data_IF_206742927482
#
_entry.id   IF_206742927482
#
_cell.length_a   1.000
_cell.length_b   1.000
_cell.length_c   1.000
_cell.angle_alpha   90.00
_cell.angle_beta   90.00
_cell.angle_gamma   90.00
#
_symmetry.space_group_name_H-M   'P 1'
#
loop_
_entity.id
_entity.type
_entity.pdbx_description
1 polymer ?
#
# COMPACT_ATOMS: atom_id res chain seq x y z
N UNK A 1 -8.65 -28.28 -25.79
CA UNK A 1 -7.25 -28.56 -25.64
C UNK A 1 -6.87 -26.99 -24.71
N UNK A 2 -6.63 -27.72 -23.58
CA UNK A 2 -6.03 -26.49 -22.34
C UNK A 2 -4.81 -26.43 -22.64
N UNK A 3 -4.45 -25.15 -22.93
CA UNK A 3 -3.23 -24.35 -22.57
C UNK A 3 -2.66 -24.74 -21.06
N UNK A 4 -1.90 -25.20 -21.08
CA UNK A 4 -1.32 -25.55 -19.53
C UNK A 4 -0.59 -24.12 -19.01
N UNK A 5 -1.29 -23.13 -19.04
CA UNK A 5 0.02 -22.30 -18.79
C UNK A 5 1.02 -22.55 -17.61
N UNK A 6 2.12 -22.25 -18.32
CA UNK A 6 3.52 -22.33 -17.86
C UNK A 6 3.59 -21.88 -16.25
N UNK A 7 3.36 -23.01 -15.16
CA UNK A 7 3.23 -21.60 -14.34
C UNK A 7 4.71 -21.65 -13.51
N UNK A 8 4.65 -19.67 -13.15
CA UNK A 8 6.35 -19.30 -12.76
C UNK A 8 6.43 -20.10 -11.38
N UNK A 9 6.76 -20.38 -10.82
CA UNK A 9 7.08 -20.68 -9.36
C UNK A 9 8.11 -19.60 -9.10
N UNK A 10 7.82 -19.05 -7.49
CA UNK A 10 8.54 -18.21 -7.10
C UNK A 10 9.43 -18.78 -6.00
N UNK A 11 9.86 -17.95 -5.01
CA UNK A 11 10.13 -18.50 -3.63
C UNK A 11 8.78 -19.31 -2.54
N UNK A 12 8.89 -20.48 -2.36
CA UNK A 12 8.12 -20.75 -1.77
C UNK A 12 7.72 -19.83 -0.56
N UNK A 13 6.06 -20.06 0.31
CA UNK A 13 6.12 -19.28 1.37
C UNK A 13 5.60 -20.57 2.58
N UNK A 14 5.99 -19.86 3.79
CA UNK A 14 5.54 -20.33 5.37
C UNK A 14 4.66 -21.62 4.99
N UNK A 15 3.89 -21.34 4.74
CA UNK A 15 2.00 -22.44 4.41
C UNK A 15 2.76 -23.28 3.50
N UNK A 16 3.24 -23.09 2.36
CA UNK A 16 3.12 -24.11 1.25
C UNK A 16 5.09 -25.08 1.83
N UNK A 17 5.77 -24.94 2.52
CA UNK A 17 7.07 -25.41 2.96
C UNK A 17 6.24 -26.41 3.91
N UNK A 18 5.34 -25.61 5.22
CA UNK A 18 4.59 -26.88 6.16
C UNK A 18 3.96 -27.70 5.28
N UNK A 19 3.01 -27.67 4.26
CA UNK A 19 2.81 -28.02 3.21
C UNK A 19 2.89 -29.63 2.65
N UNK A 20 4.31 -29.13 2.39
CA UNK A 20 5.56 -30.13 1.63
C UNK A 20 5.93 -30.74 2.71
N UNK A 21 6.33 -29.94 3.91
CA UNK A 21 6.88 -30.62 4.84
C UNK A 21 6.05 -32.72 5.33
N UNK A 22 4.72 -32.15 5.05
CA UNK A 22 4.16 -33.46 5.91
C UNK A 22 4.20 -35.11 4.85
N UNK A 23 4.92 -34.52 3.57
CA UNK A 23 5.40 -35.71 2.42
C UNK A 23 6.54 -35.93 2.64
N UNK A 24 7.62 -34.98 3.19
CA UNK A 24 8.94 -35.19 2.89
C UNK A 24 9.76 -35.16 4.07
N UNK A 25 8.69 -34.93 5.60
CA UNK A 25 9.84 -35.12 6.80
C UNK A 25 9.96 -36.50 6.95
N UNK A 26 11.62 -37.22 7.11
CA UNK A 26 12.08 -38.33 7.02
C UNK A 26 12.90 -38.97 6.29
N UNK A 27 12.76 -38.10 4.93
CA UNK A 27 13.42 -38.64 3.43
C UNK A 27 14.65 -38.04 3.24
N UNK A 28 15.43 -39.37 2.56
CA UNK A 28 16.69 -38.16 2.18
C UNK A 28 16.73 -37.52 1.24
N UNK A 29 17.85 -36.87 0.42
CA UNK A 29 17.15 -35.71 -0.49
C UNK A 29 16.95 -36.26 -2.13
N UNK A 30 17.42 -37.51 -1.53
CA UNK A 30 17.55 -38.43 -3.37
C UNK A 30 15.57 -39.00 -3.07
N UNK A 31 15.18 -39.78 -1.92
CA UNK A 31 14.01 -39.47 -1.99
C UNK A 31 12.81 -38.92 -2.02
N UNK A 32 13.03 -37.56 -1.48
CA UNK A 32 12.26 -36.13 -1.70
C UNK A 32 12.05 -35.60 -2.99
N UNK A 33 12.84 -35.73 -3.92
CA UNK A 33 12.54 -35.01 -5.29
C UNK A 33 11.76 -35.88 -5.99
N UNK A 34 11.57 -37.44 -6.16
CA UNK A 34 10.32 -37.38 -6.69
C UNK A 34 8.60 -37.62 -6.00
N UNK A 35 9.02 -37.28 -4.73
CA UNK A 35 7.45 -36.83 -3.91
C UNK A 35 7.41 -35.49 -4.53
N UNK A 36 8.01 -34.43 -4.18
CA UNK A 36 8.47 -32.82 -4.79
C UNK A 36 7.94 -33.11 -5.89
N UNK A 37 8.33 -33.35 -6.63
CA UNK A 37 7.68 -33.38 -8.37
C UNK A 37 6.52 -34.08 -8.29
N UNK A 38 5.94 -34.83 -8.01
CA UNK A 38 4.27 -35.25 -7.76
C UNK A 38 3.84 -34.75 -7.06
N UNK A 39 4.23 -33.90 -5.86
CA UNK A 39 3.24 -32.87 -5.11
C UNK A 39 3.15 -31.88 -6.04
N UNK A 40 4.37 -30.90 -6.78
CA UNK A 40 4.22 -30.05 -7.98
C UNK A 40 2.95 -30.56 -9.10
N UNK A 41 2.99 -31.42 -9.81
CA UNK A 41 1.98 -32.10 -10.55
C UNK A 41 0.79 -32.07 -10.01
N UNK A 42 0.75 -32.04 -8.88
CA UNK A 42 -0.72 -32.71 -8.07
C UNK A 42 -1.35 -34.10 -8.07
N UNK A 43 -0.11 -35.46 -8.22
CA UNK A 43 -1.08 -36.56 -8.02
C UNK A 43 -1.01 -36.83 -6.74
N UNK A 44 -0.46 -36.10 -5.65
CA UNK A 44 0.08 -36.39 -4.28
C UNK A 44 -1.34 -35.84 -3.66
N UNK A 45 -2.29 -35.46 -3.82
CA UNK A 45 -3.38 -34.58 -2.88
C UNK A 45 -4.49 -34.81 -3.29
N UNK A 46 -5.21 -35.51 -2.81
CA UNK A 46 -6.43 -35.91 -2.98
C UNK A 46 -7.64 -34.54 -3.70
N UNK A 47 -7.81 -35.37 -4.86
CA UNK A 47 -8.64 -33.66 -5.61
C UNK A 47 -9.76 -33.51 -5.09
N UNK A 48 -10.21 -34.05 -4.07
CA UNK A 48 -11.57 -34.21 -3.51
C UNK A 48 -11.64 -33.38 -2.19
N UNK A 49 -10.43 -32.72 -1.63
CA UNK A 49 -10.09 -32.21 -0.58
C UNK A 49 -9.66 -30.44 -0.93
N UNK A 50 -10.80 -29.63 -1.17
CA UNK A 50 -11.34 -28.27 -1.82
C UNK A 50 -10.11 -27.57 -0.73
N UNK A 51 -9.82 -27.56 0.14
CA UNK A 51 -9.00 -27.02 0.92
C UNK A 51 -7.49 -26.77 0.13
N UNK A 52 -6.64 -27.85 -0.57
CA UNK A 52 -5.57 -27.97 -0.63
C UNK A 52 -5.86 -26.97 -2.29
N UNK A 53 -4.98 -25.68 -2.32
CA UNK A 53 -5.15 -24.73 -3.44
C UNK A 53 -3.88 -24.25 -3.61
N UNK A 54 -3.49 -23.93 -4.88
CA UNK A 54 -2.49 -23.30 -5.28
C UNK A 54 -2.56 -22.07 -5.06
N UNK A 55 -0.97 -21.38 -4.59
CA UNK A 55 -0.84 -20.16 -3.91
C UNK A 55 -0.85 -19.41 -5.17
N UNK A 56 -1.73 -17.74 -4.71
CA UNK A 56 -1.46 -17.09 -6.38
C UNK A 56 -0.59 -16.28 -6.77
N UNK A 57 0.41 -16.38 -5.52
CA UNK A 57 1.63 -15.60 -5.33
C UNK A 57 3.08 -16.54 -6.56
N UNK A 58 3.47 -17.88 -5.05
CA UNK A 58 4.22 -18.85 -5.42
C UNK A 58 3.99 -19.81 -6.37
N UNK A 59 3.01 -20.38 -6.28
CA UNK A 59 2.10 -21.08 -7.38
C UNK A 59 2.19 -22.55 -6.68
N UNK A 60 2.79 -22.46 -5.55
CA UNK A 60 2.72 -24.24 -4.48
C UNK A 60 1.66 -24.25 -4.07
N UNK A 61 1.29 -25.78 -3.78
CA UNK A 61 0.10 -26.46 -2.99
C UNK A 61 0.36 -25.94 -1.00
N UNK A 62 -0.47 -25.83 -0.99
CA UNK A 62 -0.88 -25.46 0.45
C UNK A 62 -2.22 -25.14 0.92
N UNK A 63 -2.14 -26.17 2.01
CA UNK A 63 -3.69 -26.07 2.71
C UNK A 63 -4.15 -25.15 3.13
N UNK A 64 -5.61 -24.54 2.79
CA UNK A 64 -6.20 -23.39 3.51
C UNK A 64 -6.78 -23.97 5.26
N UNK A 65 -5.94 -23.14 5.87
CA UNK A 65 -6.15 -23.07 7.48
C UNK A 65 -7.41 -22.27 7.86
N UNK A 66 -7.82 -21.35 7.19
CA UNK A 66 -8.64 -19.61 7.53
C UNK A 66 -10.16 -21.14 7.34
N UNK A 67 -10.83 -20.05 8.53
CA UNK A 67 -12.39 -21.02 8.81
C UNK A 67 -13.06 -20.52 7.41
N UNK A 68 -13.25 -19.55 6.85
CA UNK A 68 -14.11 -19.26 5.23
C UNK A 68 -13.56 -20.47 4.08
N UNK A 69 -12.62 -21.49 4.00
CA UNK A 69 -11.71 -21.65 2.68
C UNK A 69 -11.43 -20.79 1.91
N UNK A 70 -11.52 -19.39 1.79
CA UNK A 70 -11.08 -18.69 0.72
C UNK A 70 -9.58 -18.14 0.67
N UNK A 71 -8.84 -18.74 1.33
CA UNK A 71 -7.29 -18.02 1.15
C UNK A 71 -6.73 -18.65 -0.13
N UNK A 72 -6.08 -17.29 -0.72
CA UNK A 72 -5.63 -17.46 -1.85
C UNK A 72 -4.33 -17.49 -1.79
N UNK A 73 -3.34 -17.18 -0.74
CA UNK A 73 -2.19 -17.14 -0.47
C UNK A 73 -1.73 -18.17 0.76
N UNK A 74 -0.47 -18.88 0.52
CA UNK A 74 0.32 -19.77 1.47
C UNK A 74 0.24 -19.15 2.75
N UNK A 75 1.20 -17.51 2.45
CA UNK A 75 1.50 -17.08 3.53
C UNK A 75 0.93 -15.39 3.50
N UNK A 76 1.38 -14.73 4.64
CA UNK A 76 1.06 -13.16 4.94
C UNK A 76 2.12 -12.67 3.87
N UNK A 77 3.19 -13.29 3.95
CA UNK A 77 4.48 -12.69 2.87
C UNK A 77 3.89 -12.59 1.57
N UNK A 78 3.38 -13.86 1.28
CA UNK A 78 2.88 -13.84 -0.27
C UNK A 78 1.37 -12.86 -0.24
N UNK A 79 1.13 -12.50 0.50
CA UNK A 79 -0.21 -11.56 0.71
C UNK A 79 0.14 -10.07 0.27
N UNK A 80 0.85 -10.04 0.23
CA UNK A 80 1.58 -8.64 0.92
C UNK A 80 2.73 -8.43 -0.57
N UNK A 81 3.37 -9.54 -1.26
CA UNK A 81 4.10 -9.54 -2.02
C UNK A 81 2.90 -9.45 -3.06
N UNK A 82 2.05 -10.15 -3.34
CA UNK A 82 0.68 -10.46 -4.67
C UNK A 82 0.31 -8.49 -4.52
N UNK A 83 -0.16 -8.01 -3.08
CA UNK A 83 -0.98 -6.91 -3.29
C UNK A 83 -0.14 -5.71 -3.54
N UNK A 84 1.30 -5.75 -3.45
CA UNK A 84 2.20 -5.11 -3.44
C UNK A 84 2.36 -5.13 -5.67
N UNK A 85 2.16 -6.31 -5.59
CA UNK A 85 2.63 -6.32 -7.25
C UNK A 85 1.14 -5.83 -8.09
N UNK A 86 -0.17 -5.86 -7.47
CA UNK A 86 -1.58 -5.73 -7.80
C UNK A 86 -1.52 -3.86 -8.10
N UNK A 87 -0.59 -3.48 -6.78
CA UNK A 87 -0.96 -1.89 -6.60
C UNK A 87 0.09 -1.37 -7.78
N UNK A 88 1.28 -1.95 -8.05
CA UNK A 88 2.23 -1.33 -8.95
C UNK A 88 1.71 -1.28 -10.25
N UNK A 89 0.80 -2.19 -10.74
CA UNK A 89 0.08 -2.19 -11.81
C UNK A 89 -1.02 -1.60 -12.02
N UNK A 90 -1.87 -1.02 -11.15
CA UNK A 90 -2.58 -0.19 -10.76
C UNK A 90 -2.50 1.19 -10.72
N UNK A 91 -1.07 1.26 -10.66
CA UNK A 91 -0.55 2.58 -10.61
C UNK A 91 0.29 3.05 -12.02
N UNK A 92 0.70 1.58 -12.59
CA UNK A 92 0.95 1.88 -13.87
C UNK A 92 0.13 1.94 -15.41
N UNK A 93 -1.46 1.29 -14.65
CA UNK A 93 -2.32 1.16 -15.79
C UNK A 93 -3.15 2.80 -15.19
N UNK A 94 -2.90 3.45 -14.27
CA UNK A 94 -3.34 4.65 -13.88
C UNK A 94 -2.64 5.75 -14.42
N UNK A 95 -1.33 5.71 -14.53
CA UNK A 95 -0.80 6.89 -15.19
C UNK A 95 -0.88 6.66 -16.52
N UNK A 96 -1.25 5.48 -17.74
CA UNK A 96 -1.55 5.35 -19.03
C UNK A 96 -2.78 6.08 -19.11
N UNK A 97 -3.78 6.11 -18.47
CA UNK A 97 -5.07 7.13 -18.68
C UNK A 97 -4.85 7.91 -18.37
N UNK A 98 -4.21 8.74 -17.03
CA UNK A 98 -3.85 10.33 -16.79
C UNK A 98 -2.60 10.72 -16.82
N UNK A 99 -1.78 10.71 -17.55
CA UNK A 99 -0.58 11.57 -17.94
C UNK A 99 -0.58 12.28 -16.43
N UNK A 100 0.36 11.80 -15.51
CA UNK A 100 0.66 13.11 -14.56
C UNK A 100 0.90 14.26 -15.40
N UNK A 101 0.00 15.62 -15.13
CA UNK A 101 0.66 16.96 -15.36
C UNK A 101 2.28 16.81 -14.81
N UNK A 102 3.56 17.37 -15.34
CA UNK A 102 4.61 17.84 -14.93
C UNK A 102 4.09 18.99 -14.39
N UNK A 103 4.63 19.09 -13.04
CA UNK A 103 4.17 19.84 -12.10
C UNK A 103 5.27 20.95 -12.82
N UNK A 104 4.30 21.67 -12.85
CA UNK A 104 5.89 22.80 -13.33
C UNK A 104 6.93 23.52 -12.65
N UNK A 105 8.18 22.81 -12.52
CA UNK A 105 8.74 22.97 -11.66
C UNK A 105 9.36 24.47 -11.36
N UNK A 106 9.47 24.76 -10.53
CA UNK A 106 10.13 26.71 -10.29
C UNK A 106 10.94 27.16 -10.87
N UNK A 107 12.14 25.57 -11.03
CA UNK A 107 13.36 25.90 -11.93
C UNK A 107 12.87 26.37 -13.38
N UNK A 108 11.97 25.83 -13.98
CA UNK A 108 11.51 26.08 -15.47
C UNK A 108 11.15 27.68 -15.37
N UNK A 109 11.02 28.07 -14.63
CA UNK A 109 10.61 30.02 -14.25
C UNK A 109 11.18 30.58 -13.56
N UNK A 110 12.16 30.36 -12.77
CA UNK A 110 12.67 31.07 -12.09
C UNK A 110 14.58 30.67 -12.04
N UNK A 111 14.97 31.39 -12.52
CA UNK A 111 16.65 32.32 -12.53
C UNK A 111 17.32 32.16 -11.09
N UNK A 112 17.49 31.23 -10.44
CA UNK A 112 18.13 31.25 -8.72
C UNK A 112 19.24 31.85 -8.65
N UNK A 113 20.04 31.03 -9.76
CA UNK A 113 21.57 30.90 -9.66
C UNK A 113 22.10 32.65 -10.13
N UNK A 114 21.60 33.02 -10.50
CA UNK A 114 22.66 34.36 -11.00
C UNK A 114 22.44 35.14 -9.85
N UNK A 115 23.03 36.30 -9.78
CA UNK A 115 23.50 37.41 -8.59
C UNK A 115 22.23 37.84 -8.70
N UNK A 116 21.85 38.52 -9.64
CA UNK A 116 20.09 39.19 -9.43
C UNK A 116 19.30 37.86 -10.21
N UNK A 117 18.58 37.23 -9.11
CA UNK A 117 17.31 36.16 -9.28
C UNK A 117 16.08 36.74 -9.95
N UNK A 118 16.03 36.05 -11.00
CA UNK A 118 14.43 37.14 -11.91
C UNK A 118 13.52 35.56 -12.63
N UNK A 119 12.19 36.02 -12.93
CA UNK A 119 10.98 35.25 -13.60
C UNK A 119 11.53 35.49 -14.46
N UNK A 120 11.32 34.03 -15.59
CA UNK A 120 11.25 34.07 -17.00
C UNK A 120 9.71 34.48 -17.28
N UNK A 121 8.72 34.48 -16.77
CA UNK A 121 7.64 35.17 -16.66
C UNK A 121 6.72 35.51 -15.85
N UNK A 122 6.72 37.05 -16.05
CA UNK A 122 5.35 37.65 -15.32
C UNK A 122 4.75 37.44 -14.87
N UNK A 123 3.50 35.92 -15.31
CA UNK A 123 2.25 35.70 -14.84
C UNK A 123 2.75 34.88 -14.42
N UNK A 124 3.62 34.00 -14.03
CA UNK A 124 4.42 32.87 -13.36
C UNK A 124 4.89 33.85 -11.80
N UNK A 125 5.90 35.04 -12.08
CA UNK A 125 5.98 35.84 -10.83
C UNK A 125 4.46 36.23 -10.17
N UNK A 126 3.74 36.83 -10.59
CA UNK A 126 2.48 37.15 -10.28
C UNK A 126 1.20 35.87 -9.87
N UNK A 127 1.63 35.04 -10.23
CA UNK A 127 1.10 33.48 -9.34
C UNK A 127 1.22 33.10 -8.24
N UNK A 128 2.73 33.10 -8.59
CA UNK A 128 2.95 32.93 -7.04
C UNK A 128 2.80 34.00 -6.19
N UNK A 129 3.10 35.32 -6.10
CA UNK A 129 2.85 36.60 -5.21
C UNK A 129 1.28 36.55 -4.91
N UNK A 130 0.23 35.93 -5.79
CA UNK A 130 -0.87 35.65 -5.52
C UNK A 130 -1.12 34.69 -3.98
N UNK A 131 -0.25 33.97 -3.75
CA UNK A 131 -0.37 33.16 -2.80
C UNK A 131 0.53 33.90 -1.37
N UNK A 132 0.52 35.34 -1.31
CA UNK A 132 0.94 35.82 -0.45
C UNK A 132 0.43 37.12 0.23
N UNK A 133 -0.02 37.85 -1.28
CA UNK A 133 -0.79 39.01 -1.50
C UNK A 133 -2.05 39.13 -1.61
N UNK A 134 -3.06 37.38 -1.37
CA UNK A 134 -4.09 38.08 -1.78
C UNK A 134 -5.12 38.78 -0.40
N UNK A 135 -6.11 39.80 -1.17
CA UNK A 135 -6.57 40.50 0.00
C UNK A 135 -7.65 39.72 0.52
N UNK A 136 -7.64 39.30 1.43
CA UNK A 136 -9.07 38.96 2.59
C UNK A 136 -9.56 39.68 2.97
N UNK A 137 -11.28 39.64 3.06
CA UNK A 137 -12.39 40.13 3.60
C UNK A 137 -11.95 40.38 5.19
N UNK A 138 -12.39 41.31 6.01
CA UNK A 138 -12.13 41.25 7.29
C UNK A 138 -12.57 39.96 8.03
N UNK A 139 -13.73 39.66 7.65
CA UNK A 139 -14.26 38.27 8.60
C UNK A 139 -13.31 37.07 8.33
N UNK A 140 -12.92 36.97 7.14
CA UNK A 140 -11.90 35.89 6.79
C UNK A 140 -10.56 35.95 7.62
N UNK A 141 -9.80 37.25 7.55
CA UNK A 141 -8.85 37.73 8.79
C UNK A 141 -9.26 37.11 10.68
N UNK A 142 -10.67 37.53 10.67
CA UNK A 142 -10.74 36.87 12.13
C UNK A 142 -10.91 35.57 11.52
N UNK A 143 -11.11 34.52 11.10
CA UNK A 143 -11.05 33.13 10.84
C UNK A 143 -9.53 32.62 11.09
N UNK A 144 -8.63 33.43 10.14
CA UNK A 144 -7.33 33.13 10.23
C UNK A 144 -7.06 33.40 11.21
N UNK A 145 -6.81 34.50 12.29
CA UNK A 145 -6.69 34.42 13.53
C UNK A 145 -7.33 33.65 14.61
N UNK A 146 -8.19 33.42 14.46
CA UNK A 146 -9.04 32.27 15.42
C UNK A 146 -8.45 30.86 14.95
N UNK A 147 -7.88 30.32 13.83
CA UNK A 147 -7.24 29.52 13.78
C UNK A 147 -6.30 28.90 14.50
N UNK A 148 -5.14 30.23 14.09
CA UNK A 148 -3.68 30.65 14.35
C UNK A 148 -3.72 30.37 16.20
N UNK A 149 -4.67 30.63 17.04
CA UNK A 149 -4.70 30.87 18.27
C UNK A 149 -5.43 29.54 18.57
N UNK A 150 -6.06 28.59 18.06
CA UNK A 150 -6.34 26.93 18.79
C UNK A 150 -5.57 26.53 17.95
N UNK A 151 -4.25 26.94 17.15
CA UNK A 151 -3.11 25.65 16.12
C UNK A 151 -2.43 25.96 17.63
N UNK A 152 -2.27 27.20 18.42
CA UNK A 152 -0.89 27.36 19.21
C UNK A 152 -1.65 26.76 20.56
N UNK A 153 -2.83 26.37 21.60
CA UNK A 153 -3.06 26.25 22.14
C UNK A 153 -3.18 24.95 22.21
N UNK A 154 -3.86 24.17 21.13
CA UNK A 154 -3.60 22.86 20.94
C UNK A 154 -2.05 22.08 20.93
N UNK A 155 -1.27 23.10 20.75
CA UNK A 155 0.08 22.55 19.98
C UNK A 155 0.20 21.81 19.12
N UNK A 156 -0.44 22.80 17.93
CA UNK A 156 -0.07 22.58 16.38
C UNK A 156 -0.93 21.29 15.78
N UNK A 157 -0.88 20.86 14.62
CA UNK A 157 -1.63 20.72 14.14
C UNK A 157 -1.90 18.57 14.47
N UNK A 158 -2.41 18.46 16.00
CA UNK A 158 -2.06 16.99 16.77
C UNK A 158 -3.54 16.93 16.59
N UNK A 159 -4.27 16.34 16.36
CA UNK A 159 -5.90 15.46 15.89
C UNK A 159 -5.67 15.25 17.70
N UNK A 160 -7.06 16.07 18.03
CA UNK A 160 -7.40 15.80 19.67
C UNK A 160 -7.21 14.17 19.87
N UNK A 161 -6.54 13.38 20.61
CA UNK A 161 -6.69 12.64 21.57
C UNK A 161 -8.86 12.34 22.08
N UNK A 162 -9.02 11.49 20.92
CA UNK A 162 -10.34 10.94 21.68
C UNK A 162 -9.86 10.34 22.91
N UNK A 163 -10.52 10.35 24.19
CA UNK A 163 -10.23 9.99 25.65
C UNK A 163 -12.14 9.09 25.22
N UNK A 164 -11.36 8.12 25.66
CA UNK A 164 -13.60 7.21 25.87
C UNK A 164 -13.61 7.39 27.25
N UNK A 165 -14.33 7.88 27.19
CA UNK A 165 -15.55 8.06 28.28
C UNK A 165 -15.92 6.55 28.50
N UNK A 166 -15.94 6.14 30.03
CA UNK A 166 -16.85 4.74 30.44
C UNK A 166 -18.23 4.71 30.08
N UNK A 167 -18.48 5.57 29.78
CA UNK A 167 -20.64 5.65 28.95
C UNK A 167 -20.53 5.94 27.15
N UNK A 168 -19.67 5.23 26.69
CA UNK A 168 -19.27 5.16 25.55
C UNK A 168 -19.67 6.33 24.30
N UNK A 169 -19.20 7.31 24.85
CA UNK A 169 -19.99 9.07 24.18
C UNK A 169 -18.33 9.79 24.36
N UNK A 170 -17.63 10.06 22.97
CA UNK A 170 -16.49 10.67 22.81
C UNK A 170 -16.86 12.37 23.12
N UNK A 171 -15.88 12.72 24.39
CA UNK A 171 -15.71 14.46 24.54
C UNK A 171 -14.35 14.57 24.22
N UNK A 172 -14.71 15.83 23.11
CA UNK A 172 -13.05 16.53 23.40
C UNK A 172 -12.73 17.24 24.13
N UNK A 173 -12.03 16.96 24.48
CA UNK A 173 -11.03 17.30 25.71
C UNK A 173 -11.12 19.35 25.74
N UNK A 174 -11.92 19.59 26.96
CA UNK A 174 -11.73 21.08 26.93
C UNK A 174 -10.47 21.17 28.10
N UNK A 175 -9.36 21.85 27.62
CA UNK A 175 -8.65 22.06 28.60
C UNK A 175 -9.30 23.60 29.14
N UNK A 176 -10.13 23.22 30.35
CA UNK A 176 -9.83 25.08 31.41
C UNK A 176 -8.69 26.10 31.78
N UNK A 177 -8.68 26.60 32.17
CA UNK A 177 -7.51 27.88 32.28
C UNK A 177 -6.08 27.31 32.17
#
# INVERSE_FOLDING_TARGET
MTKTAKTAYRNPGTGAIEFARQYVEGLTRKEALPVIERLLKGELHDPADKRIKRCAYCGYYYRDKTRPNNSKTCSRECKIAIDTLKRAKKRADAALLKPEKKTEVREEHYTWWLEYPFWINEYEMLKRSWKYQVPYAPDKLAQIDAAKQRDRMIGGKRKPKLIPSDDGKYLAAVKTV
#
